data_IF_125327512718
#
_entry.id   IF_125327512718
#
_cell.length_a   1.000
_cell.length_b   1.000
_cell.length_c   1.000
_cell.angle_alpha   90.00
_cell.angle_beta   90.00
_cell.angle_gamma   90.00
#
_symmetry.space_group_name_H-M   'P 1'
#
loop_
_entity.id
_entity.type
_entity.pdbx_description
1 polymer ?
#
# COMPACT_ATOMS: atom_id res chain seq x y z
N UNK A 1 -7.10 -8.85 -3.58
CA UNK A 1 -6.12 -8.51 -2.14
C UNK A 1 -7.00 -8.70 -0.95
N UNK A 2 -7.46 -9.26 -0.24
CA UNK A 2 -8.57 -9.21 0.57
C UNK A 2 -7.91 -9.36 2.09
N UNK A 3 -7.85 -8.54 3.21
CA UNK A 3 -7.09 -9.05 4.43
C UNK A 3 -5.76 -7.84 4.59
N UNK A 4 -5.72 -6.26 4.03
CA UNK A 4 -4.33 -5.36 4.26
C UNK A 4 -4.98 -4.26 4.89
N UNK A 5 -4.29 -3.86 6.53
CA UNK A 5 -4.93 -2.86 6.89
C UNK A 5 -4.18 -1.60 6.92
N UNK A 6 -5.25 -0.72 6.36
CA UNK A 6 -3.99 0.99 6.57
C UNK A 6 -2.57 0.97 8.14
N UNK A 7 -1.49 1.27 8.02
CA UNK A 7 -0.79 1.35 9.09
C UNK A 7 -0.24 2.50 9.38
N UNK A 8 -0.31 3.14 7.61
CA UNK A 8 0.88 4.36 8.07
C UNK A 8 -0.15 4.99 6.80
N UNK A 9 0.16 6.86 6.68
CA UNK A 9 -0.23 7.49 5.49
C UNK A 9 0.37 8.74 5.89
N UNK A 10 1.60 8.67 5.18
CA UNK A 10 2.57 10.31 5.11
C UNK A 10 2.04 11.13 3.58
N UNK A 11 2.21 12.23 3.60
CA UNK A 11 2.00 13.26 2.76
C UNK A 11 2.28 14.11 2.66
N UNK A 12 3.11 14.84 1.84
CA UNK A 12 3.43 16.23 1.25
C UNK A 12 3.06 16.60 0.41
N UNK A 13 3.69 17.62 -0.64
CA UNK A 13 2.84 18.38 -1.93
C UNK A 13 3.25 17.67 -3.19
N UNK A 14 4.18 16.59 -2.66
CA UNK A 14 4.75 16.38 -4.37
C UNK A 14 4.20 15.05 -4.48
N UNK A 15 3.96 13.71 -3.22
CA UNK A 15 3.73 12.80 -3.15
C UNK A 15 2.58 12.13 -1.68
N UNK A 16 2.32 10.92 -1.70
CA UNK A 16 1.81 10.25 -0.98
C UNK A 16 1.82 9.00 -0.71
N UNK A 17 1.88 8.42 0.24
CA UNK A 17 2.55 7.22 0.61
C UNK A 17 1.76 6.73 2.17
N UNK A 18 1.70 5.23 1.85
CA UNK A 18 0.96 4.15 2.10
C UNK A 18 0.97 2.78 2.69
N UNK A 19 1.75 2.91 3.99
CA UNK A 19 2.24 1.19 4.46
C UNK A 19 0.61 0.36 4.70
N UNK A 20 0.43 -0.63 4.40
CA UNK A 20 -0.40 -2.04 4.18
C UNK A 20 0.54 -2.97 5.37
N UNK A 21 -0.25 -3.36 5.93
CA UNK A 21 -0.21 -5.06 6.38
C UNK A 21 -0.90 -5.90 6.77
N UNK A 22 -1.14 -7.23 6.08
CA UNK A 22 -1.95 -7.98 6.28
C UNK A 22 -1.37 -9.56 7.01
N UNK A 23 -1.46 -9.49 8.42
CA UNK A 23 -1.03 -10.65 9.33
C UNK A 23 -1.68 -11.79 9.14
N UNK A 24 -1.27 -13.17 8.70
CA UNK A 24 -1.77 -14.30 9.29
C UNK A 24 -1.42 -15.25 10.06
N UNK A 25 -1.81 -16.05 10.53
CA UNK A 25 -1.17 -16.77 12.00
C UNK A 25 0.03 -17.27 11.01
N UNK A 26 -0.06 -17.58 10.04
CA UNK A 26 1.30 -18.59 9.67
C UNK A 26 2.44 -17.23 8.62
N UNK A 27 1.77 -16.35 8.33
CA UNK A 27 2.57 -15.49 7.36
C UNK A 27 2.28 -13.64 7.36
N UNK A 28 2.95 -12.90 7.46
CA UNK A 28 2.68 -11.58 7.32
C UNK A 28 3.53 -11.26 6.07
N UNK A 29 2.60 -10.24 5.62
CA UNK A 29 2.75 -9.72 3.91
C UNK A 29 2.84 -8.36 4.37
N UNK A 30 3.53 -7.16 4.03
CA UNK A 30 3.61 -5.88 4.09
C UNK A 30 3.53 -5.22 2.58
N UNK A 31 2.95 -4.35 2.47
CA UNK A 31 2.77 -3.71 0.91
C UNK A 31 2.92 -2.11 1.11
N UNK A 32 3.49 -1.67 0.08
CA UNK A 32 4.05 0.04 0.32
C UNK A 32 3.02 -0.03 -1.09
N UNK A 33 2.41 1.49 -0.92
CA UNK A 33 1.95 2.54 -2.17
C UNK A 33 2.68 3.32 -1.95
N UNK A 34 2.66 3.93 -2.98
CA UNK A 34 3.25 5.55 -3.43
C UNK A 34 2.34 6.13 -4.41
N UNK A 35 1.54 7.22 -4.24
CA UNK A 35 1.44 7.91 -5.42
C UNK A 35 2.18 9.29 -5.73
N UNK A 36 2.38 9.56 -6.92
CA UNK A 36 3.46 10.67 -7.14
C UNK A 36 2.60 11.58 -8.02
N UNK A 37 2.01 12.58 -7.12
CA UNK A 37 1.84 13.78 -7.76
C UNK A 37 1.88 14.67 -8.95
N UNK A 38 3.31 14.77 -9.45
CA UNK A 38 4.91 15.75 -9.99
C UNK A 38 4.50 14.45 -11.43
N UNK A 39 4.64 13.34 -11.16
CA UNK A 39 4.66 12.44 -12.54
C UNK A 39 3.09 12.38 -12.96
N UNK A 40 2.19 12.30 -12.18
CA UNK A 40 1.08 11.49 -11.97
C UNK A 40 0.91 10.52 -12.22
N UNK A 41 1.86 9.44 -11.23
CA UNK A 41 2.03 7.56 -11.54
C UNK A 41 1.66 7.59 -10.46
N UNK A 42 1.50 5.94 -10.16
CA UNK A 42 1.28 5.31 -8.60
C UNK A 42 2.29 4.02 -9.21
N UNK A 43 3.07 3.62 -8.21
CA UNK A 43 3.95 2.28 -7.76
C UNK A 43 3.75 2.14 -6.05
N UNK A 44 4.29 0.54 -6.30
CA UNK A 44 3.91 0.00 -5.25
C UNK A 44 4.59 -1.26 -5.04
N UNK A 45 5.11 -1.59 -3.59
CA UNK A 45 5.65 -3.13 -3.26
C UNK A 45 5.24 -3.84 -2.50
N UNK A 46 5.86 -5.39 -2.38
CA UNK A 46 4.81 -6.43 -1.59
C UNK A 46 6.16 -6.72 -1.03
N UNK A 47 6.28 -6.94 0.53
CA UNK A 47 7.02 -7.91 0.88
C UNK A 47 6.44 -9.30 1.56
N UNK A 48 6.58 -10.17 0.54
CA UNK A 48 5.85 -11.86 1.63
C UNK A 48 6.81 -12.67 1.44
N UNK A 49 6.38 -13.70 2.25
CA UNK A 49 7.25 -14.57 2.56
C UNK A 49 8.93 -14.47 2.14
N UNK A 50 9.45 -13.70 2.62
CA UNK A 50 10.70 -12.87 2.86
C UNK A 50 11.29 -12.46 1.25
N UNK A 51 10.16 -12.19 -0.13
CA UNK A 51 10.74 -12.11 -1.49
C UNK A 51 9.72 -10.78 -1.59
N UNK A 52 10.36 -9.78 -2.63
CA UNK A 52 10.09 -8.59 -2.56
C UNK A 52 9.30 -8.44 -3.95
N UNK A 53 8.16 -7.91 -4.16
CA UNK A 53 7.43 -7.81 -5.54
C UNK A 53 6.99 -6.52 -5.82
N UNK A 54 7.14 -6.03 -7.19
CA UNK A 54 6.39 -5.00 -7.89
C UNK A 54 4.67 -5.19 -7.41
N UNK A 55 4.15 -4.19 -7.27
CA UNK A 55 2.78 -4.18 -7.53
C UNK A 55 2.22 -3.68 -8.32
N UNK A 56 1.51 -4.60 -9.33
CA UNK A 56 1.09 -3.86 -10.67
C UNK A 56 -0.32 -2.15 -10.34
N UNK A 57 -0.21 -1.94 -11.26
CA UNK A 57 -0.76 -0.91 -11.01
C UNK A 57 -2.70 -1.08 -10.43
N UNK A 58 -3.17 -1.85 -10.59
CA UNK A 58 -4.39 -2.77 -10.50
C UNK A 58 -4.55 -3.12 -8.90
N UNK A 59 -3.51 -3.93 -8.14
CA UNK A 59 -3.19 -4.01 -6.83
C UNK A 59 -3.10 -2.69 -6.42
N UNK A 60 -1.99 -1.65 -6.69
CA UNK A 60 -1.94 0.04 -5.93
C UNK A 60 -3.37 0.19 -5.65
N UNK A 61 -4.30 0.35 -6.92
CA UNK A 61 -5.82 0.95 -6.30
C UNK A 61 -6.35 0.37 -5.71
N UNK A 62 -6.25 -1.12 -5.56
CA UNK A 62 -7.02 -2.15 -4.59
C UNK A 62 -6.52 -1.71 -2.94
N UNK A 63 -5.36 -1.60 -2.80
CA UNK A 63 -5.26 -1.28 -1.36
C UNK A 63 -5.29 0.07 -1.43
N UNK A 64 -5.08 1.19 -2.21
CA UNK A 64 -5.86 2.76 -2.20
C UNK A 64 -7.25 2.67 -1.45
N UNK A 65 -7.79 1.53 -2.45
CA UNK A 65 -9.50 1.76 -1.84
C UNK A 65 -9.92 1.20 -0.41
N UNK A 66 -8.61 0.66 -0.16
CA UNK A 66 -8.99 0.26 1.17
C UNK A 66 -8.12 1.52 2.00
N UNK A 67 -7.58 2.35 1.62
CA UNK A 67 -6.73 3.30 2.81
C UNK A 67 -8.14 4.67 2.41
N UNK A 68 -8.77 4.70 1.61
CA UNK A 68 -9.62 5.90 1.47
C UNK A 68 -11.28 5.25 2.09
N UNK A 69 -11.24 4.38 2.68
CA UNK A 69 -12.29 3.44 3.06
C UNK A 69 -11.66 3.69 4.77
N UNK A 70 -10.60 3.90 5.35
CA UNK A 70 -10.16 3.98 6.46
C UNK A 70 -10.05 5.48 6.75
N UNK A 71 -10.56 5.71 8.25
CA UNK A 71 -10.16 6.83 8.49
C UNK A 71 -9.05 6.73 9.62
N UNK A 72 -7.60 6.72 8.88
CA UNK A 72 -6.80 6.96 10.08
C UNK A 72 -6.74 8.26 10.91
N UNK A 73 -6.89 8.38 12.01
CA UNK A 73 -7.23 9.56 13.05
C UNK A 73 -6.06 10.56 12.74
#
# INVERSE_FOLDING_TARGET
>A
MKGFTLVRRERNDEMEHFDFVRTRPLSTAEASVTIDYSTKTVHGTCVAYGEWFDLERDDCLVLLAIAAREDLP
#
